data_IF_841677636196
#
_entry.id   IF_841677636196
#
_cell.length_a   1.000
_cell.length_b   1.000
_cell.length_c   1.000
_cell.angle_alpha   90.00
_cell.angle_beta   90.00
_cell.angle_gamma   90.00
#
_symmetry.space_group_name_H-M   'P 1'
#
loop_
_entity.id
_entity.type
_entity.pdbx_description
1 polymer ?
#
# COMPACT_ATOMS: atom_id res chain seq x y z
N UNK A 1 5.66 -8.94 -2.86
CA UNK A 1 6.70 -8.51 -2.58
C UNK A 1 7.52 -9.86 -2.23
N UNK A 2 7.77 -10.74 -1.76
CA UNK A 2 8.34 -12.10 -1.50
C UNK A 2 8.90 -12.93 -3.02
N UNK A 3 7.64 -12.47 -4.27
CA UNK A 3 8.10 -13.07 -5.50
C UNK A 3 9.03 -12.05 -6.18
N UNK A 4 8.48 -10.27 -5.72
CA UNK A 4 9.06 -9.17 -6.89
C UNK A 4 10.67 -8.77 -5.97
N UNK A 5 10.58 -8.79 -4.85
CA UNK A 5 11.71 -8.69 -4.15
C UNK A 5 13.10 -9.10 -3.83
N UNK A 6 14.09 -8.36 -4.26
CA UNK A 6 15.32 -8.69 -4.25
C UNK A 6 15.75 -9.91 -3.02
N UNK A 7 16.95 -10.79 -3.28
CA UNK A 7 17.21 -11.94 -1.87
C UNK A 7 18.49 -11.00 -1.62
N UNK A 8 18.81 -11.49 -0.29
CA UNK A 8 19.94 -10.78 0.21
C UNK A 8 20.48 -12.18 1.19
N UNK A 9 21.97 -12.03 1.45
CA UNK A 9 22.52 -12.80 2.65
C UNK A 9 22.89 -14.72 2.09
N UNK A 10 23.65 -15.08 3.03
CA UNK A 10 23.81 -16.51 3.12
C UNK A 10 22.73 -17.29 3.24
N UNK A 11 21.66 -17.02 3.79
CA UNK A 11 20.65 -17.78 4.07
C UNK A 11 19.82 -17.26 2.97
N UNK A 12 20.04 -16.32 1.58
CA UNK A 12 18.52 -15.92 0.25
C UNK A 12 17.52 -15.32 0.90
N UNK A 13 17.75 -14.58 2.45
CA UNK A 13 16.37 -14.40 2.76
C UNK A 13 15.89 -12.80 1.86
N UNK A 14 14.39 -12.96 2.20
CA UNK A 14 13.29 -12.04 0.93
C UNK A 14 13.96 -10.72 1.35
N UNK A 15 14.59 -9.60 0.29
CA UNK A 15 14.46 -8.30 0.89
C UNK A 15 13.20 -7.53 0.06
N UNK A 16 12.53 -6.86 0.99
CA UNK A 16 11.49 -5.68 0.73
C UNK A 16 11.97 -4.37 0.22
N UNK A 17 11.83 -4.36 -1.22
CA UNK A 17 12.55 -3.12 -2.47
C UNK A 17 11.60 -2.69 -2.35
N UNK A 18 11.47 -0.77 -2.37
CA UNK A 18 10.21 -0.25 -2.54
C UNK A 18 9.69 0.02 -3.95
N UNK A 19 11.38 0.21 -4.45
CA UNK A 19 10.77 0.83 -5.77
C UNK A 19 10.01 -0.53 -6.68
N UNK A 20 10.76 -1.88 -6.51
CA UNK A 20 10.08 -3.71 -7.23
C UNK A 20 8.56 -3.59 -6.60
N UNK A 21 8.33 -3.60 -5.22
CA UNK A 21 7.61 -3.66 -4.40
C UNK A 21 6.44 -3.03 -4.25
N UNK A 22 6.42 -1.71 -3.91
CA UNK A 22 5.35 -0.81 -3.80
C UNK A 22 4.77 0.31 -4.68
N UNK A 23 6.09 0.62 -5.74
CA UNK A 23 6.31 1.80 -6.35
C UNK A 23 5.44 1.35 -7.42
N UNK A 24 5.56 0.05 -8.30
CA UNK A 24 5.03 -0.90 -9.39
C UNK A 24 3.86 -1.33 -8.70
N UNK A 25 2.89 -1.44 -7.78
CA UNK A 25 2.02 -2.06 -6.59
C UNK A 25 0.78 -1.38 -7.78
N UNK A 26 -0.22 -2.15 -8.53
CA UNK A 26 -1.44 -1.37 -8.55
C UNK A 26 -2.31 -1.14 -7.79
N UNK A 27 -2.46 -0.69 -7.21
CA UNK A 27 -3.49 -0.15 -5.82
C UNK A 27 -5.24 -0.17 -6.83
N UNK A 28 -5.94 -0.39 -6.04
CA UNK A 28 -7.53 -0.28 -6.39
C UNK A 28 -7.93 1.23 -6.60
N UNK A 29 -8.75 1.71 -7.52
CA UNK A 29 -9.61 2.57 -7.48
C UNK A 29 -10.80 2.83 -6.50
N UNK A 30 -10.06 3.00 -5.14
CA UNK A 30 -11.34 2.70 -4.25
C UNK A 30 -11.85 3.93 -3.77
N UNK A 31 -13.31 3.48 -3.72
CA UNK A 31 -14.24 5.33 -3.04
C UNK A 31 -13.95 5.89 -2.20
N UNK A 32 -13.99 7.14 -1.95
CA UNK A 32 -14.33 7.31 -0.25
C UNK A 32 -14.57 7.04 0.47
N UNK A 33 -15.60 6.19 0.68
CA UNK A 33 -16.53 5.76 1.52
C UNK A 33 -15.44 4.21 1.71
N UNK A 34 -15.00 3.73 0.69
CA UNK A 34 -14.36 2.34 0.48
C UNK A 34 -12.83 2.85 1.41
N UNK A 35 -11.75 3.64 0.98
CA UNK A 35 -10.52 4.45 1.61
C UNK A 35 -11.03 4.86 2.66
N UNK A 36 -11.88 5.18 3.31
CA UNK A 36 -12.24 5.79 4.76
C UNK A 36 -12.14 4.41 5.36
N UNK A 37 -13.35 3.26 5.21
CA UNK A 37 -13.47 1.93 6.11
C UNK A 37 -12.02 1.15 6.02
N UNK A 38 -11.44 0.94 5.01
CA UNK A 38 -9.93 0.12 5.01
C UNK A 38 -8.98 1.26 5.88
N UNK A 39 -8.84 2.06 6.41
CA UNK A 39 -8.34 3.02 7.09
C UNK A 39 -9.20 2.75 8.12
N UNK A 40 -10.46 2.71 9.00
CA UNK A 40 -10.36 2.87 9.89
C UNK A 40 -10.20 1.22 10.49
N UNK A 41 -10.50 0.31 9.62
CA UNK A 41 -9.87 -1.03 10.24
C UNK A 41 -8.34 -1.13 10.25
N UNK A 42 -7.60 -0.49 9.26
CA UNK A 42 -6.45 -0.58 9.53
C UNK A 42 -5.65 0.02 10.91
N UNK A 43 -5.96 1.37 11.15
CA UNK A 43 -6.03 2.10 12.58
C UNK A 43 -6.76 1.17 13.44
N UNK A 44 -7.83 0.57 13.43
CA UNK A 44 -8.02 -0.46 14.94
C UNK A 44 -7.11 -1.71 14.61
N UNK A 45 -6.24 -2.31 13.24
CA UNK A 45 -5.74 -3.24 13.65
C UNK A 45 -4.70 -2.77 14.63
N UNK A 46 -3.91 -1.51 13.88
CA UNK A 46 -2.78 -0.89 14.53
C UNK A 46 -2.91 -0.46 16.31
N UNK A 47 -3.80 -0.36 16.90
CA UNK A 47 -4.30 -0.03 17.86
C UNK A 47 -4.61 -0.94 18.89
N UNK A 48 -5.27 -2.24 18.40
CA UNK A 48 -5.15 -3.06 18.83
C UNK A 48 -3.94 -3.78 19.25
N UNK A 49 -2.89 -4.26 18.20
CA UNK A 49 -1.50 -4.43 18.29
C UNK A 49 -1.13 -3.86 19.47
N UNK A 50 -0.64 -2.29 19.21
CA UNK A 50 0.07 -1.54 20.43
C UNK A 50 -0.57 -1.84 21.61
N UNK A 51 -2.06 -1.89 21.66
CA UNK A 51 -2.66 -1.72 23.16
C UNK A 51 -2.07 -3.35 23.93
N UNK A 52 -2.12 -4.59 22.98
CA UNK A 52 -2.29 -5.86 23.49
C UNK A 52 -0.39 -5.94 23.83
N UNK A 53 0.62 -5.16 22.94
CA UNK A 53 1.86 -5.24 23.73
C UNK A 53 2.10 -4.78 24.59
N UNK A 54 1.63 -2.74 24.84
CA UNK A 54 1.59 -2.30 25.98
C UNK A 54 0.95 -3.15 27.21
N UNK A 55 0.12 -3.77 27.25
CA UNK A 55 -0.43 -4.31 28.66
C UNK A 55 0.65 -5.87 28.92
N UNK A 56 1.09 -6.04 27.51
CA UNK A 56 1.89 -7.66 28.11
C UNK A 56 2.73 -7.88 27.47
N UNK A 57 4.23 -6.95 28.07
CA UNK A 57 5.57 -6.72 27.45
C UNK A 57 6.02 -7.46 27.05
N UNK A 58 6.00 -9.13 27.10
CA UNK A 58 6.61 -10.34 26.68
C UNK A 58 5.74 -10.81 25.40
N UNK A 59 4.65 -10.40 25.25
CA UNK A 59 4.06 -10.54 23.82
C UNK A 59 4.48 -9.55 22.57
N UNK A 60 4.91 -10.52 21.61
CA UNK A 60 5.94 -10.22 20.42
C UNK A 60 4.70 -10.28 19.35
N UNK A 61 5.25 -9.55 18.44
CA UNK A 61 3.96 -9.57 17.08
C UNK A 61 4.09 -10.85 16.06
N UNK A 62 5.28 -11.68 16.54
CA UNK A 62 5.61 -12.55 15.94
C UNK A 62 4.78 -13.47 16.67
N UNK A 63 5.05 -13.45 18.22
CA UNK A 63 4.24 -14.84 18.55
C UNK A 63 2.26 -15.05 18.02
N UNK A 64 2.03 -13.48 18.66
CA UNK A 64 0.31 -13.61 17.61
C UNK A 64 0.23 -13.86 16.78
N UNK A 65 1.34 -13.59 15.32
CA UNK A 65 1.00 -14.05 13.94
C UNK A 65 1.04 -15.41 13.87
N UNK A 66 1.96 -16.29 14.70
CA UNK A 66 1.49 -17.64 14.60
C UNK A 66 0.77 -18.48 15.09
N UNK A 67 0.05 -17.64 16.10
CA UNK A 67 -0.61 -18.24 16.83
C UNK A 67 -2.13 -18.45 16.32
N UNK A 68 -2.13 -16.99 15.16
CA UNK A 68 -3.57 -16.98 14.27
C UNK A 68 -3.35 -17.86 13.27
N UNK A 69 -2.01 -17.96 12.64
CA UNK A 69 -1.76 -18.96 11.10
C UNK A 69 -2.10 -20.52 12.05
N UNK A 70 -2.09 -20.85 13.23
CA UNK A 70 -2.81 -22.60 14.10
C UNK A 70 -3.84 -22.04 14.06
N UNK A 71 -4.32 -20.80 14.03
CA UNK A 71 -6.02 -20.93 14.52
C UNK A 71 -6.95 -21.04 12.97
N UNK A 72 -6.11 -20.63 11.64
CA UNK A 72 -6.11 -20.21 10.52
C UNK A 72 -6.49 -22.09 10.15
N UNK A 73 -5.51 -22.75 10.48
CA UNK A 73 -4.98 -23.53 10.52
C UNK A 73 -5.83 -24.57 11.13
N UNK A 74 -6.67 -24.66 12.47
CA UNK A 74 -7.64 -25.25 12.91
C UNK A 74 -6.64 -26.02 13.81
N UNK A 75 -5.76 -26.35 13.89
CA UNK A 75 -4.34 -26.47 14.83
C UNK A 75 -4.62 -26.29 16.50
N UNK A 76 -3.81 -27.71 17.27
CA UNK A 76 -4.44 -27.37 18.55
C UNK A 76 -2.95 -26.33 19.11
N UNK A 77 -3.43 -25.79 19.99
CA UNK A 77 -2.64 -24.74 20.39
C UNK A 77 -1.94 -25.46 21.83
N UNK A 78 -0.71 -24.91 22.22
CA UNK A 78 0.33 -25.48 23.13
C UNK A 78 -0.03 -24.51 24.43
N UNK A 79 -0.05 -24.55 25.53
CA UNK A 79 -0.31 -24.16 26.40
C UNK A 79 0.73 -22.62 26.83
N UNK A 80 1.32 -22.62 26.32
CA UNK A 80 2.76 -21.17 26.18
C UNK A 80 1.24 -20.47 24.89
N UNK A 81 1.32 -20.89 23.86
CA UNK A 81 0.46 -20.33 22.40
C UNK A 81 -0.82 -19.89 23.08
N UNK A 82 -1.81 -20.72 23.98
CA UNK A 82 -2.98 -20.02 24.47
C UNK A 82 -2.78 -19.43 25.26
N UNK A 83 -1.68 -18.67 26.25
CA UNK A 83 -1.27 -17.38 26.90
C UNK A 83 -1.41 -16.43 25.77
N UNK A 84 -0.55 -16.84 24.72
CA UNK A 84 -0.24 -15.53 23.72
C UNK A 84 -1.91 -15.46 23.46
N UNK A 85 -2.54 -16.25 22.73
CA UNK A 85 -3.86 -16.19 22.31
C UNK A 85 -4.60 -15.62 23.03
N UNK A 86 -4.59 -15.80 24.71
CA UNK A 86 -5.31 -14.62 25.44
C UNK A 86 -4.89 -13.58 25.61
N UNK A 87 -3.95 -13.00 25.79
CA UNK A 87 -2.85 -12.17 25.58
C UNK A 87 -3.48 -11.41 24.98
N UNK A 88 -2.59 -11.64 23.98
CA UNK A 88 -2.76 -11.09 22.40
C UNK A 88 -4.15 -10.84 21.57
N UNK A 89 -5.64 -11.23 22.07
CA UNK A 89 -6.76 -11.47 21.99
C UNK A 89 -6.72 -11.97 20.19
N UNK A 90 -6.06 -12.98 19.87
CA UNK A 90 -5.52 -13.00 18.62
C UNK A 90 -7.01 -13.77 17.54
N UNK A 91 -8.03 -13.84 18.41
CA UNK A 91 -9.60 -14.18 17.64
C UNK A 91 -9.76 -12.76 17.11
N UNK A 92 -9.72 -11.53 17.98
CA UNK A 92 -10.33 -10.27 17.38
C UNK A 92 -9.15 -9.87 16.42
N UNK A 93 -7.94 -10.23 16.50
CA UNK A 93 -6.75 -9.69 15.51
C UNK A 93 -7.09 -10.24 14.48
N UNK A 94 -7.83 -11.86 14.29
CA UNK A 94 -7.72 -12.44 13.34
C UNK A 94 -9.09 -11.56 12.61
N UNK A 95 -10.25 -11.56 13.20
CA UNK A 95 -11.60 -10.57 13.13
C UNK A 95 -11.34 -9.63 12.05
N UNK A 96 -10.00 -8.59 12.58
CA UNK A 96 -9.92 -7.78 12.13
C UNK A 96 -9.05 -7.63 10.54
N UNK A 97 -8.23 -8.66 10.53
CA UNK A 97 -7.25 -8.96 9.40
C UNK A 97 -8.49 -8.96 8.25
N UNK A 98 -9.46 -10.19 8.75
CA UNK A 98 -10.68 -10.79 7.70
C UNK A 98 -11.23 -9.78 7.36
N UNK A 99 -11.75 -8.56 8.25
CA UNK A 99 -12.02 -7.73 7.64
C UNK A 99 -11.61 -7.13 6.78
N UNK A 100 -10.40 -6.28 7.52
CA UNK A 100 -9.88 -5.61 6.02
C UNK A 100 -9.19 -6.20 4.77
N UNK A 101 -8.67 -7.86 5.23
CA UNK A 101 -8.94 -7.96 3.91
C UNK A 101 -10.21 -8.07 2.73
N UNK A 102 -11.33 -8.17 3.25
CA UNK A 102 -12.40 -8.09 2.22
C UNK A 102 -13.09 -7.10 1.86
N UNK A 103 -12.32 -5.92 3.01
CA UNK A 103 -12.61 -4.50 2.36
C UNK A 103 -11.40 -4.09 1.62
N UNK A 104 -10.75 -4.87 1.37
CA UNK A 104 -9.38 -4.30 0.28
C UNK A 104 -9.56 -5.24 -0.86
N UNK A 105 -10.29 -6.64 -1.02
CA UNK A 105 -10.64 -7.07 -2.05
C UNK A 105 -12.52 -6.50 -2.46
N UNK A 106 -13.30 -5.81 -2.09
CA UNK A 106 -14.42 -4.90 -2.75
C UNK A 106 -13.88 -3.93 -3.03
N UNK A 107 -12.85 -3.25 -3.00
CA UNK A 107 -11.98 -1.80 -3.31
C UNK A 107 -11.32 -2.33 -4.42
N UNK A 108 -11.31 -3.80 -4.94
CA UNK A 108 -10.46 -4.19 -6.35
C UNK A 108 -11.94 -4.59 -7.01
N UNK A 109 -13.29 -4.74 -6.71
CA UNK A 109 -14.18 -5.26 -6.96
C UNK A 109 -13.97 -6.71 -7.73
N UNK A 110 -12.77 -7.94 -5.98
CA UNK A 110 -12.79 -9.41 -6.99
C UNK A 110 -13.84 -10.07 -5.12
N UNK A 111 -14.74 -9.59 -5.05
CA UNK A 111 -15.54 -10.80 -4.09
C UNK A 111 -15.31 -12.01 -4.01
N UNK A 112 -15.57 -12.80 -5.35
CA UNK A 112 -15.38 -14.13 -5.57
C UNK A 112 -14.00 -14.68 -5.24
N UNK A 113 -12.89 -13.68 -5.26
CA UNK A 113 -11.52 -14.48 -4.32
C UNK A 113 -11.24 -13.66 -2.82
N UNK A 114 -12.31 -13.05 -2.21
CA UNK A 114 -12.01 -12.37 -1.26
C UNK A 114 -12.70 -14.62 -0.66
N UNK A 115 -13.63 -14.66 -1.04
CA UNK A 115 -14.58 -15.88 -0.19
C UNK A 115 -13.85 -16.89 -0.05
N UNK A 116 -12.59 -17.24 -1.08
CA UNK A 116 -11.74 -18.28 -1.26
C UNK A 116 -10.50 -18.59 -0.71
N UNK A 117 -9.61 -17.03 -0.15
CA UNK A 117 -8.79 -16.62 -0.04
C UNK A 117 -8.70 -15.64 1.28
N UNK A 118 -9.88 -15.35 2.09
CA UNK A 118 -9.99 -14.40 3.11
C UNK A 118 -9.89 -15.82 4.43
N UNK A 119 -9.32 -15.00 5.01
CA UNK A 119 -9.28 -16.07 6.87
C UNK A 119 -8.31 -17.99 6.51
N UNK A 120 -8.27 -17.77 5.33
CA UNK A 120 -7.24 -18.56 4.89
C UNK A 120 -5.94 -18.89 5.62
N UNK A 121 -5.18 -20.43 6.11
CA UNK A 121 -4.27 -20.50 6.60
C UNK A 121 -3.00 -20.20 5.00
N UNK A 122 -1.60 -20.10 5.39
CA UNK A 122 -0.79 -19.41 4.61
C UNK A 122 -0.61 -18.31 3.90
N UNK A 123 -1.61 -17.77 4.57
CA UNK A 123 -1.37 -15.78 3.94
C UNK A 123 0.22 -15.68 4.68
N UNK A 124 0.57 -15.59 5.63
CA UNK A 124 2.10 -15.13 5.92
C UNK A 124 3.17 -16.70 6.18
N UNK A 125 2.34 -17.60 6.25
CA UNK A 125 3.72 -18.32 6.20
C UNK A 125 3.34 -19.47 4.92
N UNK A 126 4.30 -19.69 3.83
CA UNK A 126 3.71 -20.83 2.80
C UNK A 126 3.36 -22.27 3.37
N UNK A 127 2.60 -22.70 2.79
CA UNK A 127 2.43 -23.80 2.91
C UNK A 127 2.19 -24.78 2.03
N UNK A 128 3.04 -25.95 2.26
CA UNK A 128 3.52 -27.29 1.61
C UNK A 128 2.55 -27.64 0.48
N UNK A 129 1.48 -28.33 1.61
CA UNK A 129 0.22 -29.17 1.13
C UNK A 129 -1.03 -28.08 1.39
N UNK A 130 -1.09 -27.29 0.10
CA UNK A 130 -1.94 -26.48 0.23
C UNK A 130 -2.95 -26.59 -0.83
N UNK A 131 -4.28 -26.66 -0.37
CA UNK A 131 -5.75 -27.16 -1.00
C UNK A 131 -5.81 -26.71 -2.64
N UNK A 132 -5.74 -27.52 -3.74
CA UNK A 132 -5.60 -27.02 -4.92
C UNK A 132 -6.61 -25.44 -5.36
N UNK A 133 -7.61 -26.38 -4.76
CA UNK A 133 -8.98 -24.47 -4.84
C UNK A 133 -8.19 -23.18 -4.61
N UNK A 134 -7.64 -23.65 -3.07
CA UNK A 134 -6.79 -22.51 -2.64
C UNK A 134 -5.53 -21.89 -3.82
N UNK A 135 -4.76 -22.71 -3.88
CA UNK A 135 -3.51 -22.34 -5.07
C UNK A 135 -4.04 -21.39 -5.87
N UNK A 136 -5.24 -22.15 -6.78
CA UNK A 136 -5.78 -21.84 -7.80
C UNK A 136 -6.76 -20.08 -8.12
N UNK A 137 -6.90 -20.04 -6.88
CA UNK A 137 -7.62 -18.62 -6.55
C UNK A 137 -6.81 -17.83 -6.18
N UNK A 138 -5.40 -18.54 -5.73
CA UNK A 138 -4.22 -17.40 -5.11
C UNK A 138 -3.32 -17.14 -6.88
N UNK A 139 -3.05 -17.94 -7.86
CA UNK A 139 -2.60 -17.90 -8.87
C UNK A 139 -3.24 -16.87 -9.53
N UNK A 140 -4.79 -17.21 -9.61
CA UNK A 140 -5.35 -15.86 -10.32
C UNK A 140 -5.77 -14.87 -9.77
N UNK A 141 -5.43 -14.17 -8.18
CA UNK A 141 -5.54 -13.34 -7.71
C UNK A 141 -3.67 -12.72 -8.10
N UNK A 142 -2.87 -13.29 -8.34
CA UNK A 142 -1.90 -12.98 -9.28
C UNK A 142 -2.12 -12.44 -10.45
N UNK A 143 -2.47 -13.41 -11.12
CA UNK A 143 -3.18 -12.77 -12.93
C UNK A 143 -3.64 -11.40 -12.80
N UNK A 144 -4.57 -11.18 -12.21
CA UNK A 144 -5.47 -10.36 -11.96
C UNK A 144 -4.38 -9.32 -11.69
N UNK A 145 -3.69 -8.76 -10.97
CA UNK A 145 -2.58 -8.23 -10.15
C UNK A 145 -2.00 -7.79 -11.16
N UNK A 146 -1.47 -8.71 -12.05
CA UNK A 146 -0.10 -8.63 -13.13
C UNK A 146 -0.95 -7.94 -14.65
N UNK A 147 -2.13 -8.48 -14.74
CA UNK A 147 -3.10 -7.65 -15.73
C UNK A 147 -3.40 -6.35 -15.51
N UNK A 148 -3.61 -6.02 -14.19
CA UNK A 148 -3.84 -4.34 -13.54
C UNK A 148 -2.49 -3.69 -14.05
N UNK A 149 -1.27 -4.27 -13.43
CA UNK A 149 -0.19 -3.34 -13.34
C UNK A 149 0.11 -3.48 -14.76
N UNK A 150 -0.01 -4.22 -15.90
CA UNK A 150 -0.21 -3.60 -17.10
C UNK A 150 -0.87 -2.59 -17.86
N UNK A 151 -2.14 -2.38 -17.64
CA UNK A 151 -3.10 -1.73 -17.84
C UNK A 151 -2.46 -0.09 -17.46
N UNK A 152 -2.21 -0.28 -15.79
CA UNK A 152 -1.56 1.06 -15.28
C UNK A 152 -0.38 1.66 -16.20
N UNK A 153 0.42 0.81 -16.37
CA UNK A 153 1.91 0.82 -17.05
C UNK A 153 1.64 1.62 -18.93
N UNK A 154 0.54 0.85 -19.32
CA UNK A 154 0.18 1.17 -20.12
C UNK A 154 -0.45 2.77 -20.36
N UNK A 155 -1.62 3.02 -19.54
CA UNK A 155 -2.20 4.29 -18.92
C UNK A 155 -0.77 5.48 -18.62
N UNK A 156 0.05 5.23 -17.75
CA UNK A 156 1.55 5.82 -17.72
C UNK A 156 1.87 6.29 -18.88
N UNK A 157 2.32 5.52 -19.84
CA UNK A 157 2.77 5.29 -20.92
C UNK A 157 2.13 6.59 -21.63
N UNK A 158 0.58 6.75 -21.56
CA UNK A 158 0.20 8.12 -22.67
C UNK A 158 -0.54 8.93 -21.75
N UNK A 159 0.68 9.43 -20.41
CA UNK A 159 0.38 10.25 -19.39
C UNK A 159 -0.53 10.56 -18.16
N UNK A 160 -1.09 9.91 -18.16
CA UNK A 160 -2.17 9.19 -16.91
C UNK A 160 -1.61 8.35 -16.10
N UNK A 161 -1.70 9.47 -14.87
CA UNK A 161 -0.31 8.74 -13.91
C UNK A 161 -1.65 9.31 -12.47
N UNK A 162 -1.75 7.76 -12.08
CA UNK A 162 -2.61 7.64 -10.91
C UNK A 162 -2.10 7.26 -9.78
N UNK A 163 -2.21 9.41 -8.92
CA UNK A 163 -0.86 9.42 -8.25
C UNK A 163 -2.32 8.82 -6.70
N UNK A 164 -1.41 8.42 -5.74
CA UNK A 164 -2.32 7.99 -4.50
C UNK A 164 -1.83 9.07 -3.50
N UNK A 165 -1.61 10.37 -3.55
CA UNK A 165 -1.53 11.38 -2.63
C UNK A 165 -1.22 12.37 -3.66
N UNK A 166 -2.01 12.77 -4.49
CA UNK A 166 -1.73 14.11 -5.32
C UNK A 166 -1.37 15.17 -4.95
N UNK A 167 -1.70 15.72 -3.69
CA UNK A 167 -1.11 16.67 -2.81
C UNK A 167 0.16 17.22 -2.75
N UNK A 168 0.91 15.79 -2.63
CA UNK A 168 2.04 15.40 -2.11
C UNK A 168 3.15 14.86 -3.29
N UNK A 169 2.50 14.07 -4.37
CA UNK A 169 3.08 13.25 -5.74
C UNK A 169 3.08 14.28 -6.48
N UNK A 170 2.06 14.94 -6.85
CA UNK A 170 2.12 16.23 -7.52
C UNK A 170 1.24 17.61 -7.30
N UNK A 171 1.74 18.79 -6.59
CA UNK A 171 1.35 19.63 -5.61
C UNK A 171 0.78 20.61 -6.90
N UNK A 172 1.81 20.72 -8.24
CA UNK A 172 1.30 21.42 -9.04
C UNK A 172 -0.11 21.30 -9.92
N UNK A 173 -0.38 20.26 -9.82
CA UNK A 173 -1.59 19.66 -10.55
C UNK A 173 -2.81 20.39 -9.74
N UNK A 174 -2.90 20.91 -8.70
CA UNK A 174 -3.71 20.97 -7.91
C UNK A 174 -4.12 21.96 -8.24
N UNK A 175 -3.13 23.06 -8.90
CA UNK A 175 -3.14 24.57 -8.95
C UNK A 175 -3.53 24.22 -10.58
N UNK A 176 -4.40 24.08 -11.81
CA UNK A 176 -4.89 24.08 -12.69
C UNK A 176 -5.51 25.93 -12.20
N UNK A 177 -4.94 26.88 -12.93
CA UNK A 177 -5.70 28.26 -13.02
C UNK A 177 -6.61 27.49 -13.70
N UNK A 178 -7.85 28.38 -12.49
CA UNK A 178 -8.94 28.82 -12.87
C UNK A 178 -8.83 29.68 -14.20
N UNK A 179 -8.93 29.46 -15.90
CA UNK A 179 -9.04 29.97 -16.81
C UNK A 179 -10.02 31.04 -16.52
N UNK A 180 -10.15 32.28 -15.56
CA UNK A 180 -11.06 33.34 -16.09
C UNK A 180 -10.51 33.72 -17.73
N UNK A 181 -11.80 33.43 -18.46
CA UNK A 181 -12.06 34.40 -19.95
C UNK A 181 -11.70 35.66 -19.51
N UNK A 182 -10.51 35.93 -19.85
CA UNK A 182 -10.61 37.48 -20.37
C UNK A 182 -11.77 37.96 -20.86
N UNK A 183 -12.44 38.63 -20.48
CA UNK A 183 -13.30 39.82 -21.70
C UNK A 183 -12.43 40.53 -22.24
N UNK A 184 -11.91 40.27 -23.32
CA UNK A 184 -11.74 41.27 -24.12
C UNK A 184 -12.26 42.67 -24.35
N UNK A 185 -12.14 43.63 -23.56
CA UNK A 185 -12.37 44.94 -23.84
C UNK A 185 -11.30 45.69 -24.98
N UNK A 186 -12.45 45.51 -26.00
CA UNK A 186 -11.68 46.42 -27.14
C UNK A 186 -11.13 47.52 -27.23
N UNK A 187 -10.62 48.34 -26.33
CA UNK A 187 -9.96 49.91 -26.88
C UNK A 187 -8.19 49.56 -26.47
N UNK A 188 -8.03 50.07 -27.93
CA UNK A 188 -6.51 50.97 -27.99
C UNK A 188 -6.08 51.16 -26.96
N UNK A 189 -4.49 51.21 -26.99
CA UNK A 189 -3.76 52.65 -27.33
C UNK A 189 -2.31 50.77 -27.28
N UNK A 190 -1.57 51.24 -28.51
CA UNK A 190 0.13 50.69 -28.38
C UNK A 190 0.87 51.67 -27.85
N UNK A 191 1.24 51.79 -26.62
CA UNK A 191 2.71 52.24 -26.23
C UNK A 191 3.81 51.48 -25.79
N UNK A 192 4.84 51.57 -26.47
CA UNK A 192 6.31 51.00 -26.84
C UNK A 192 6.82 50.75 -25.15
N UNK A 193 6.71 50.07 -24.35
CA UNK A 193 7.88 49.65 -23.31
C UNK A 193 9.10 48.62 -23.81
N UNK A 194 10.45 49.93 -23.59
CA UNK A 194 11.63 48.56 -23.86
C UNK A 194 11.90 47.77 -23.11
N UNK A 195 12.02 46.78 -24.01
CA UNK A 195 12.72 45.20 -23.92
C UNK A 195 13.50 45.09 -22.87
N UNK A 196 13.38 44.11 -21.70
CA UNK A 196 14.09 44.24 -20.65
C UNK A 196 15.24 42.76 -20.54
N UNK A 197 16.75 42.68 -20.52
CA UNK A 197 17.58 42.22 -21.07
C UNK A 197 17.61 41.01 -19.86
N UNK A 198 17.86 39.97 -20.15
CA UNK A 198 17.68 38.84 -19.43
C UNK A 198 18.87 38.63 -18.71
N UNK A 199 19.33 38.60 -17.27
CA UNK A 199 20.25 38.59 -16.90
C UNK A 199 20.45 36.91 -16.57
N UNK A 200 21.58 36.27 -17.45
CA UNK A 200 21.80 34.87 -17.03
C UNK A 200 22.85 35.03 -16.33
N UNK A 201 22.30 35.12 -15.06
CA UNK A 201 23.27 34.54 -13.62
C UNK A 201 23.46 32.85 -13.36
N UNK A 202 24.29 31.90 -13.95
CA UNK A 202 24.44 30.57 -13.23
C UNK A 202 25.13 30.88 -11.61
N UNK A 203 24.07 30.49 -11.20
CA UNK A 203 23.88 29.74 -9.81
C UNK A 203 24.78 28.87 -9.64
N UNK A 204 26.00 29.45 -8.66
CA UNK A 204 27.44 28.34 -8.31
C UNK A 204 27.08 28.09 -6.99
N UNK A 205 26.69 26.69 -6.77
CA UNK A 205 26.96 26.11 -5.66
C UNK A 205 28.02 26.10 -4.48
N UNK A 206 27.69 26.68 -3.17
CA UNK A 206 28.88 26.83 -1.92
C UNK A 206 29.96 25.52 -1.82
N UNK A 207 30.70 26.15 -2.27
CA UNK A 207 31.86 24.98 -2.24
C UNK A 207 32.49 24.60 -0.28
N UNK A 208 31.23 24.80 0.58
CA UNK A 208 31.84 24.55 1.82
C UNK A 208 30.73 23.22 2.25
N UNK A 209 30.88 22.45 2.12
CA UNK A 209 30.42 21.41 2.75
C UNK A 209 31.24 19.76 2.70
N UNK A 210 32.20 19.94 2.16
CA UNK A 210 33.13 19.00 2.87
C UNK A 210 34.03 18.59 4.01
N UNK A 211 33.60 18.59 5.37
CA UNK A 211 34.26 18.52 6.66
C UNK A 211 33.75 18.80 7.49
N UNK A 212 32.96 17.85 8.16
CA UNK A 212 32.32 17.37 9.37
C UNK A 212 31.70 16.17 9.20
#
# INVERSE_FOLDING_TARGET
ALAAGGRLGVGNDPRYNKTRCFETFPFPDATPEQQAQIRDLAERLDAHRKRQQGQHPELTLTGMYNVLEKLRAGEQLSAKEKTIHEQGLVSLLRELHDELDKAVFAAYGWDDLAEQLVGKPGATTPLPDKPEAQAEAEEELLCRLVALNSERAAEEARGHIRWLRPEYQNPSAAVAPEQREAELDDTTDFESVPAATAATGKLTWPKQMREQ
#
